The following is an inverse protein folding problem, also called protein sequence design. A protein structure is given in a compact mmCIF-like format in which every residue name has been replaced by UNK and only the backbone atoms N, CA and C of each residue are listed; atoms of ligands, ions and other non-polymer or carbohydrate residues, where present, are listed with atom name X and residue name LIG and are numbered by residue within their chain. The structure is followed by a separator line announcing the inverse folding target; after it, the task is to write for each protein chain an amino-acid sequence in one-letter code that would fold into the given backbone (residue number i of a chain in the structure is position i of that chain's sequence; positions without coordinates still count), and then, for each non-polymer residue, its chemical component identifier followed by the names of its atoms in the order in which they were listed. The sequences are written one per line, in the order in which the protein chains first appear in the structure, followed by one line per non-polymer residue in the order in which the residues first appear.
data_IF_600320393510
#
_entry.id   IF_600320393510
#
_cell.length_a   1.000
_cell.length_b   1.000
_cell.length_c   1.000
_cell.angle_alpha   90.00
_cell.angle_beta   90.00
_cell.angle_gamma   90.00
#
_symmetry.space_group_name_H-M   'P 1'
#
loop_
_entity.id
_entity.type
_entity.pdbx_description
1 polymer ?
#
# COMPACT_ATOMS: atom_id res chain seq x y z
N UNK A 1 56.27 70.81 -12.83
CA UNK A 1 55.68 69.83 -14.16
C UNK A 1 55.57 68.49 -13.10
N UNK A 2 53.99 68.46 -12.76
CA UNK A 2 53.58 67.39 -12.36
C UNK A 2 52.85 65.90 -12.71
N UNK A 3 53.54 64.71 -12.44
CA UNK A 3 53.32 63.85 -12.98
C UNK A 3 52.31 63.21 -11.77
N UNK A 4 51.03 62.71 -13.10
CA UNK A 4 49.80 62.24 -12.77
C UNK A 4 50.50 60.31 -12.67
N UNK A 5 50.68 59.41 -11.94
CA UNK A 5 50.53 58.46 -12.11
C UNK A 5 49.12 57.58 -11.81
N UNK A 6 47.96 57.25 -12.88
CA UNK A 6 47.51 56.77 -12.71
C UNK A 6 47.06 55.32 -12.43
N UNK A 7 46.60 54.87 -11.08
CA UNK A 7 46.64 53.16 -10.71
C UNK A 7 45.33 52.54 -11.30
N UNK A 8 45.15 51.78 -12.03
CA UNK A 8 44.18 50.93 -12.49
C UNK A 8 43.68 50.10 -11.75
N UNK A 9 42.82 49.93 -10.63
CA UNK A 9 42.47 48.56 -9.80
C UNK A 9 41.94 47.61 -10.81
N UNK A 10 42.43 46.70 -10.97
CA UNK A 10 41.58 45.60 -11.63
C UNK A 10 40.65 44.98 -10.75
N UNK A 11 39.22 44.71 -10.89
CA UNK A 11 38.42 44.13 -9.62
C UNK A 11 38.85 42.29 -10.26
N UNK A 12 39.47 41.51 -9.89
CA UNK A 12 39.36 40.18 -9.68
C UNK A 12 37.70 39.96 -9.24
N UNK A 13 36.84 39.54 -9.80
CA UNK A 13 35.25 38.61 -9.66
C UNK A 13 35.59 37.60 -9.22
N UNK A 14 35.85 36.59 -8.34
CA UNK A 14 35.71 35.77 -7.70
C UNK A 14 34.79 34.93 -7.70
N UNK A 15 34.71 34.31 -8.85
CA UNK A 15 33.24 33.36 -9.02
C UNK A 15 33.23 32.22 -8.45
N UNK A 16 32.61 32.57 -6.92
CA UNK A 16 32.43 31.24 -6.34
C UNK A 16 31.43 30.05 -6.73
N UNK A 17 31.73 29.29 -7.27
CA UNK A 17 30.66 28.02 -7.85
C UNK A 17 30.53 27.41 -6.79
N UNK A 18 29.56 27.41 -6.24
CA UNK A 18 28.79 26.60 -5.59
C UNK A 18 29.04 24.96 -5.84
N UNK A 19 29.74 24.56 -5.51
CA UNK A 19 29.97 23.23 -6.06
C UNK A 19 29.00 22.02 -4.94
N UNK A 20 27.65 21.88 -5.89
CA UNK A 20 26.58 20.67 -5.54
C UNK A 20 27.16 19.70 -5.59
N UNK A 21 27.48 19.51 -3.98
CA UNK A 21 27.94 18.00 -3.41
C UNK A 21 26.90 17.10 -3.82
N UNK A 22 27.34 16.08 -5.05
CA UNK A 22 26.47 15.29 -5.47
C UNK A 22 26.14 14.38 -4.02
N UNK A 23 25.23 14.51 -3.32
CA UNK A 23 24.85 13.31 -2.37
C UNK A 23 25.32 12.23 -2.45
N UNK A 24 26.24 11.01 -1.55
CA UNK A 24 26.50 9.91 -2.33
C UNK A 24 25.15 9.06 -2.32
N UNK A 25 24.90 8.10 -2.79
CA UNK A 25 23.51 7.44 -2.71
C UNK A 25 23.62 6.31 -1.70
N UNK A 26 22.69 6.30 -1.19
CA UNK A 26 22.60 4.98 0.33
C UNK A 26 21.24 4.01 0.02
N UNK A 27 21.28 3.45 0.68
CA UNK A 27 20.06 2.23 0.85
C UNK A 27 19.65 1.73 -0.63
N UNK A 28 18.15 1.79 -0.94
CA UNK A 28 17.85 1.32 -2.07
C UNK A 28 18.13 1.57 -3.10
N UNK A 29 18.24 3.00 -3.39
CA UNK A 29 18.98 3.65 -4.57
C UNK A 29 20.44 3.46 -4.73
N UNK A 30 20.91 3.15 -3.74
CA UNK A 30 22.40 2.86 -4.22
C UNK A 30 22.30 1.14 -4.45
N UNK A 31 21.67 0.51 -3.15
CA UNK A 31 21.43 -1.00 -3.95
C UNK A 31 21.19 -1.18 -5.60
N UNK A 32 19.98 -0.08 -5.79
CA UNK A 32 19.34 -0.53 -7.55
C UNK A 32 20.63 -0.20 -8.24
N UNK A 33 21.37 1.07 -8.26
CA UNK A 33 22.23 1.08 -8.99
C UNK A 33 23.61 0.39 -9.47
N UNK A 34 23.37 -0.32 -8.16
CA UNK A 34 24.90 -1.03 -7.78
C UNK A 34 24.86 -2.74 -8.90
N UNK A 35 23.61 -2.77 -8.39
CA UNK A 35 22.81 -4.24 -9.32
C UNK A 35 22.18 -3.81 -10.51
N UNK A 36 21.90 -2.90 -10.72
CA UNK A 36 21.04 -3.12 -12.06
C UNK A 36 19.71 -3.17 -12.19
N UNK A 37 18.98 -3.31 -11.01
CA UNK A 37 17.64 -3.99 -10.56
C UNK A 37 16.96 -3.48 -9.11
N UNK A 38 15.36 -3.40 -9.63
CA UNK A 38 14.73 -3.10 -8.68
C UNK A 38 13.67 -4.06 -8.20
N UNK A 39 13.58 -4.53 -7.14
CA UNK A 39 12.40 -5.27 -6.93
C UNK A 39 11.42 -4.87 -6.36
N UNK A 40 9.88 -5.00 -6.89
CA UNK A 40 8.53 -4.76 -6.33
C UNK A 40 8.39 -6.10 -5.44
N UNK A 41 8.00 -6.14 -3.88
CA UNK A 41 6.79 -7.09 -3.47
C UNK A 41 5.63 -6.69 -4.26
N UNK A 42 4.62 -7.63 -4.24
CA UNK A 42 3.25 -7.32 -5.31
C UNK A 42 2.79 -8.40 -4.18
N UNK A 43 1.11 -8.45 -3.92
CA UNK A 43 -0.14 -9.33 -3.90
C UNK A 43 -0.47 -10.26 -4.98
N UNK A 44 -0.86 -11.27 -4.60
CA UNK A 44 -1.44 -12.29 -6.09
C UNK A 44 -3.32 -12.18 -5.41
N UNK A 45 -3.92 -11.72 -4.03
CA UNK A 45 -5.13 -11.97 -4.29
C UNK A 45 -5.59 -10.61 -3.11
N UNK A 46 -4.74 -9.12 -3.33
CA UNK A 46 -5.25 -8.21 -2.84
C UNK A 46 -5.99 -6.86 -3.52
N UNK A 47 -7.08 -7.73 -3.88
CA UNK A 47 -8.33 -6.87 -5.14
C UNK A 47 -8.94 -5.98 -4.83
N UNK A 48 -8.88 -4.56 -5.26
CA UNK A 48 -8.33 -3.88 -6.46
C UNK A 48 -6.69 -3.30 -6.33
N UNK A 49 -6.09 -3.43 -5.15
CA UNK A 49 -4.80 -2.83 -4.99
C UNK A 49 -3.60 -3.65 -5.93
N UNK A 50 -3.10 -5.14 -5.31
CA UNK A 50 -2.13 -5.98 -6.11
C UNK A 50 -3.04 -7.40 -6.18
N UNK A 51 -3.16 -7.46 -7.74
CA UNK A 51 -3.48 -8.90 -7.13
C UNK A 51 -3.26 -9.20 -9.43
N UNK A 52 -3.39 -10.74 -9.17
CA UNK A 52 -3.22 -11.86 -10.33
C UNK A 52 -4.02 -11.19 -11.32
N UNK A 53 -4.09 -10.82 -13.30
CA UNK A 53 -4.55 -11.00 -13.93
C UNK A 53 -4.82 -12.34 -14.68
N UNK A 54 -5.53 -12.29 -15.56
CA UNK A 54 -5.69 -13.83 -16.53
C UNK A 54 -4.48 -14.24 -17.38
N UNK A 55 -3.76 -13.30 -17.41
CA UNK A 55 -2.03 -13.56 -17.78
C UNK A 55 -1.19 -13.95 -16.75
N UNK A 56 -1.39 -13.68 -15.03
CA UNK A 56 -0.86 -13.78 -14.12
C UNK A 56 0.28 -12.64 -13.98
N UNK A 57 -0.31 -11.48 -14.43
CA UNK A 57 0.39 -10.38 -14.70
C UNK A 57 0.27 -9.58 -13.18
N UNK A 58 0.71 -8.96 -11.93
CA UNK A 58 0.54 -8.33 -11.09
C UNK A 58 0.02 -6.96 -11.63
N UNK A 59 -1.10 -6.81 -10.97
CA UNK A 59 -1.95 -5.74 -11.49
C UNK A 59 -2.88 -4.92 -10.49
N UNK A 60 -3.00 -3.44 -10.39
CA UNK A 60 -4.23 -2.56 -9.26
C UNK A 60 -3.61 -1.68 -9.19
N UNK A 61 -4.43 -0.92 -8.65
CA UNK A 61 -4.44 0.70 -7.73
C UNK A 61 -2.91 0.35 -6.99
N UNK A 62 -2.48 -0.19 -6.48
CA UNK A 62 -0.84 0.49 -5.66
C UNK A 62 -0.10 -0.09 -6.82
N UNK A 63 -0.14 -1.00 -7.64
CA UNK A 63 1.00 -1.53 -8.49
C UNK A 63 0.88 -0.27 -9.58
N UNK A 64 -0.35 0.07 -9.87
CA UNK A 64 -0.12 1.45 -10.95
C UNK A 64 0.69 2.63 -10.29
N UNK A 65 0.71 3.07 -9.09
CA UNK A 65 1.05 4.23 -8.17
C UNK A 65 2.60 3.77 -8.17
N UNK A 66 3.24 2.33 -7.85
CA UNK A 66 4.33 1.66 -7.71
C UNK A 66 5.33 1.80 -9.05
N UNK A 67 4.47 1.27 -9.95
CA UNK A 67 5.27 1.76 -11.27
C UNK A 67 5.61 3.03 -11.47
N UNK A 68 5.02 4.40 -10.68
CA UNK A 68 5.30 5.70 -11.03
C UNK A 68 6.35 5.81 -10.34
N UNK A 69 6.45 5.37 -9.18
CA UNK A 69 7.52 5.28 -8.32
C UNK A 69 8.82 4.56 -8.83
N UNK A 70 8.59 3.13 -9.55
CA UNK A 70 10.03 3.08 -10.35
C UNK A 70 10.75 3.32 -11.65
N UNK A 71 9.44 4.46 -12.34
CA UNK A 71 9.56 5.35 -12.99
C UNK A 71 10.39 6.38 -12.32
N UNK A 72 10.13 6.99 -11.49
CA UNK A 72 11.07 8.22 -10.73
C UNK A 72 12.41 7.29 -10.77
N UNK A 73 12.61 6.30 -9.33
CA UNK A 73 13.72 5.75 -9.33
C UNK A 73 14.78 5.76 -10.94
N UNK A 74 14.27 4.99 -11.55
CA UNK A 74 15.17 5.15 -13.24
C UNK A 74 15.31 6.56 -13.58
N UNK A 75 14.73 7.73 -13.66
CA UNK A 75 14.92 8.93 -13.57
C UNK A 75 16.17 9.91 -12.79
N UNK A 76 15.94 9.54 -11.34
CA UNK A 76 16.70 9.83 -10.47
C UNK A 76 18.42 9.30 -10.53
N UNK A 77 17.97 8.08 -10.96
CA UNK A 77 19.73 7.39 -11.08
C UNK A 77 20.48 7.36 -12.58
N UNK A 78 19.25 7.90 -13.55
CA UNK A 78 19.81 8.16 -14.86
C UNK A 78 20.10 6.83 -15.60
N UNK A 79 18.79 5.60 -14.98
CA UNK A 79 19.48 4.11 -15.53
C UNK A 79 18.30 4.62 -16.23
N UNK A 80 17.88 4.56 -17.29
CA UNK A 80 16.43 4.04 -18.34
C UNK A 80 16.33 2.29 -18.74
N UNK A 81 17.49 1.77 -18.30
CA UNK A 81 17.26 0.42 -18.59
C UNK A 81 17.45 -0.57 -16.97
N UNK A 82 16.69 0.24 -16.38
CA UNK A 82 17.35 -0.66 -14.92
C UNK A 82 15.85 -1.10 -14.84
N UNK A 83 16.41 -2.75 -14.51
CA UNK A 83 15.71 -3.65 -14.60
C UNK A 83 14.37 -4.25 -13.64
N UNK A 84 13.17 -4.40 -13.62
CA UNK A 84 12.24 -4.42 -12.70
C UNK A 84 12.28 -5.58 -12.11
N UNK A 85 12.53 -6.36 -11.28
CA UNK A 85 11.86 -7.70 -10.67
C UNK A 85 10.79 -7.51 -10.17
N UNK A 86 9.67 -8.44 -10.14
CA UNK A 86 8.42 -8.59 -9.04
C UNK A 86 8.55 -10.22 -8.87
N UNK A 87 8.64 -10.17 -6.93
CA UNK A 87 8.39 -11.20 -5.99
C UNK A 87 7.18 -11.05 -5.18
N UNK A 88 6.36 -12.28 -5.55
CA UNK A 88 5.00 -12.51 -4.85
C UNK A 88 5.20 -12.44 -3.16
N UNK A 89 4.26 -11.99 -2.42
CA UNK A 89 4.52 -11.58 -0.93
C UNK A 89 3.78 -11.74 -0.21
N UNK A 90 3.14 -11.87 0.70
CA UNK A 90 1.51 -12.61 1.80
C UNK A 90 1.89 -11.47 2.98
N UNK A 91 0.69 -11.33 3.57
CA UNK A 91 0.94 -10.29 4.61
C UNK A 91 1.71 -10.86 5.53
N UNK A 92 2.00 -11.90 5.81
CA UNK A 92 3.21 -12.47 6.64
C UNK A 92 4.36 -12.12 6.55
N UNK A 93 4.87 -12.87 5.02
CA UNK A 93 6.29 -12.28 4.77
C UNK A 93 6.75 -11.21 4.01
N UNK A 94 6.41 -10.09 3.94
CA UNK A 94 6.36 -8.91 3.20
C UNK A 94 7.03 -8.31 4.12
N UNK A 95 7.65 -8.19 5.44
CA UNK A 95 8.07 -7.08 6.50
C UNK A 95 9.23 -7.69 6.45
N UNK A 96 9.75 -9.30 6.58
CA UNK A 96 11.12 -9.23 6.78
C UNK A 96 11.42 -9.44 5.14
N UNK A 97 10.75 -9.81 4.33
CA UNK A 97 11.39 -9.66 2.44
C UNK A 97 11.84 -8.54 2.24
N UNK A 98 11.39 -7.03 2.96
CA UNK A 98 11.64 -5.76 2.95
C UNK A 98 13.10 -5.53 3.78
N UNK A 99 12.99 -5.98 4.93
CA UNK A 99 14.04 -5.69 5.91
C UNK A 99 15.56 -6.44 5.27
N UNK A 100 15.40 -7.83 5.16
CA UNK A 100 16.00 -8.10 4.25
C UNK A 100 16.79 -8.01 2.91
N UNK A 101 16.26 -6.50 2.14
CA UNK A 101 16.40 -6.10 1.30
C UNK A 101 15.96 -7.84 0.25
N UNK A 102 15.35 -8.06 0.28
CA UNK A 102 14.91 -8.99 -0.99
C UNK A 102 13.99 -8.65 -2.31
N UNK A 103 13.19 -7.73 -1.31
CA UNK A 103 12.34 -6.63 -2.12
C UNK A 103 12.83 -5.50 -1.52
N UNK A 104 12.42 -4.52 -2.43
CA UNK A 104 13.00 -2.82 -2.30
C UNK A 104 11.83 -1.68 -2.44
N UNK A 105 10.49 -2.25 -1.94
CA UNK A 105 9.18 -1.51 -1.95
C UNK A 105 8.08 -2.81 -2.20
N UNK A 106 7.12 -3.01 -1.08
CA UNK A 106 6.08 -3.50 -1.23
C UNK A 106 4.77 -2.72 -1.32
N UNK A 107 4.00 -3.39 -2.46
CA UNK A 107 2.99 -2.64 -3.21
C UNK A 107 1.99 -3.10 -2.68
N UNK A 108 0.90 -3.17 -2.15
CA UNK A 108 -0.17 -4.06 -2.06
C UNK A 108 -1.30 -3.25 -0.84
N UNK A 109 -1.94 -3.72 0.00
CA UNK A 109 -2.84 -3.22 0.75
C UNK A 109 -1.97 -3.71 2.51
N UNK A 110 -1.21 -2.64 2.13
CA UNK A 110 -0.67 -2.82 3.81
C UNK A 110 -0.83 -1.22 4.43
N UNK A 111 -1.62 -1.88 5.86
CA UNK A 111 -1.89 -0.67 6.97
C UNK A 111 -0.54 -0.35 7.34
N UNK A 112 -0.70 1.14 7.56
CA UNK A 112 0.52 1.87 8.32
C UNK A 112 0.33 2.10 9.25
N UNK A 113 0.40 1.59 10.62
CA UNK A 113 0.30 1.60 11.82
C UNK A 113 1.96 1.78 12.81
N UNK A 114 1.36 2.36 13.66
CA UNK A 114 3.15 3.01 14.78
C UNK A 114 3.54 1.24 15.01
N UNK A 115 2.86 0.45 15.12
CA UNK A 115 3.86 -0.99 15.70
C UNK A 115 4.42 -1.17 14.04
N UNK A 116 3.72 -1.22 13.04
CA UNK A 116 5.08 -1.46 12.10
C UNK A 116 5.89 -0.68 11.55
N UNK A 117 5.73 0.87 12.01
CA UNK A 117 6.88 2.00 11.68
C UNK A 117 7.77 1.83 12.54
N UNK A 118 8.01 1.25 13.64
CA UNK A 118 9.06 0.52 14.25
C UNK A 118 10.14 -0.22 13.78
N UNK A 119 9.51 -1.08 12.29
CA UNK A 119 10.55 -2.35 12.04
C UNK A 119 10.52 -1.80 10.05
N UNK A 120 9.72 -0.65 9.55
CA UNK A 120 9.61 -0.14 8.28
C UNK A 120 9.21 1.05 8.29
N UNK A 121 9.52 1.78 7.36
CA UNK A 121 8.74 2.86 6.56
C UNK A 121 7.76 2.69 6.02
N UNK A 122 7.07 4.11 5.27
CA UNK A 122 5.89 4.14 4.98
C UNK A 122 5.96 5.58 3.89
N UNK A 123 5.59 5.80 2.98
CA UNK A 123 5.11 6.43 1.82
C UNK A 123 3.89 7.48 2.12
N UNK A 124 2.99 7.92 1.44
CA UNK A 124 2.07 8.77 1.91
C UNK A 124 0.69 7.97 1.52
N UNK A 125 -0.24 8.33 2.48
CA UNK A 125 -1.13 7.39 2.72
C UNK A 125 -2.36 7.46 1.30
N UNK A 126 -2.56 6.28 0.48
CA UNK A 126 -3.30 6.39 -0.60
C UNK A 126 -4.17 5.64 -0.52
N UNK A 127 -5.03 5.27 0.54
CA UNK A 127 -6.14 4.69 0.69
C UNK A 127 -6.89 4.91 2.09
N UNK A 128 -7.90 4.70 2.20
CA UNK A 128 -8.50 4.57 3.76
C UNK A 128 -9.53 3.52 3.95
N UNK A 129 -9.13 2.68 4.75
CA UNK A 129 -10.08 1.35 5.12
C UNK A 129 -11.00 1.28 5.94
N UNK A 130 -11.76 0.26 6.63
CA UNK A 130 -12.25 -0.16 7.75
C UNK A 130 -12.32 -1.72 7.68
N UNK A 131 -11.57 -2.14 8.83
CA UNK A 131 -11.56 -3.50 8.83
C UNK A 131 -12.94 -4.02 9.61
N UNK A 132 -13.51 -5.08 9.35
CA UNK A 132 -14.72 -5.26 9.32
C UNK A 132 -15.25 -6.93 9.06
N UNK A 133 -16.54 -7.36 8.67
CA UNK A 133 -16.64 -9.01 8.27
C UNK A 133 -17.57 -9.09 6.96
N UNK A 134 -17.16 -9.90 6.30
CA UNK A 134 -18.17 -10.26 5.20
C UNK A 134 -18.50 -11.54 5.76
N UNK A 135 -19.94 -11.77 5.36
CA UNK A 135 -21.06 -12.74 5.89
C UNK A 135 -21.60 -13.29 4.72
N UNK A 136 -21.93 -14.98 4.81
CA UNK A 136 -23.48 -15.32 4.25
C UNK A 136 -24.78 -14.46 4.25
N UNK A 137 -25.45 -14.03 3.80
CA UNK A 137 -26.71 -13.66 3.82
C UNK A 137 -27.90 -14.86 4.69
N UNK A 138 -27.52 -15.73 4.01
CA UNK A 138 -28.70 -16.79 4.80
C UNK A 138 -27.52 -17.49 6.47
N UNK A 139 -27.01 -16.50 6.45
CA UNK A 139 -26.42 -16.96 8.00
C UNK A 139 -27.01 -16.32 8.85
N UNK A 140 -27.70 -15.27 8.92
CA UNK A 140 -28.67 -14.45 9.97
C UNK A 140 -27.50 -13.40 10.75
N UNK A 141 -26.43 -13.30 10.40
CA UNK A 141 -25.34 -12.36 11.12
C UNK A 141 -25.44 -11.08 10.72
N UNK A 142 -25.78 -10.09 11.07
CA UNK A 142 -25.97 -8.78 10.95
C UNK A 142 -24.56 -7.82 11.36
N UNK A 143 -23.86 -8.25 12.51
CA UNK A 143 -23.93 -7.62 13.62
C UNK A 143 -21.95 -7.95 14.07
N UNK A 144 -20.83 -7.63 14.20
CA UNK A 144 -19.77 -8.68 14.56
C UNK A 144 -20.09 -8.90 16.34
N UNK A 145 -21.18 -8.50 17.39
CA UNK A 145 -21.74 -9.43 18.11
C UNK A 145 -22.34 -10.78 18.06
N UNK A 146 -22.89 -10.79 16.54
CA UNK A 146 -23.52 -12.22 16.32
C UNK A 146 -22.24 -13.05 16.17
N UNK A 147 -20.71 -12.29 16.02
CA UNK A 147 -19.80 -13.57 15.56
C UNK A 147 -19.51 -14.42 17.52
N UNK A 148 -19.92 -13.83 18.03
CA UNK A 148 -19.73 -14.96 19.73
C UNK A 148 -19.92 -16.48 18.89
N UNK A 149 -19.29 -16.87 20.15
CA UNK A 149 -19.30 -18.13 19.70
C UNK A 149 -19.34 -18.98 18.33
N UNK A 150 -18.56 -18.31 16.99
CA UNK A 150 -18.64 -18.96 15.75
C UNK A 150 -17.06 -18.87 15.37
N UNK A 151 -16.81 -19.87 14.24
CA UNK A 151 -15.87 -20.15 14.04
C UNK A 151 -15.36 -19.00 12.65
N UNK A 152 -14.43 -18.04 12.59
CA UNK A 152 -14.08 -16.92 11.35
C UNK A 152 -13.30 -17.59 10.83
N UNK A 153 -12.74 -17.06 9.70
CA UNK A 153 -11.78 -16.49 9.00
C UNK A 153 -10.59 -15.67 8.93
N UNK A 154 -9.30 -15.59 8.98
CA UNK A 154 -8.94 -14.39 8.82
C UNK A 154 -7.56 -14.16 8.13
N UNK A 155 -6.65 -13.25 7.53
CA UNK A 155 -5.62 -13.69 7.25
C UNK A 155 -4.36 -13.52 7.95
N UNK A 156 -3.72 -14.24 8.06
CA UNK A 156 -2.08 -14.39 8.94
C UNK A 156 -1.69 -13.46 8.47
N UNK A 157 -0.85 -12.71 9.18
CA UNK A 157 0.00 -10.78 9.57
C UNK A 157 -0.78 -9.75 8.78
N UNK A 158 -1.83 -9.74 9.22
CA UNK A 158 -2.99 -8.68 8.72
C UNK A 158 -3.20 -8.25 10.23
N UNK A 159 -3.66 -6.81 10.40
CA UNK A 159 -4.05 -6.16 11.74
C UNK A 159 -5.34 -6.52 12.23
N UNK A 160 -6.23 -7.00 11.34
CA UNK A 160 -7.81 -7.66 11.93
C UNK A 160 -7.30 -8.93 12.94
N UNK A 161 -5.81 -9.68 12.98
CA UNK A 161 -5.52 -10.43 13.89
C UNK A 161 -6.22 -9.89 15.34
N UNK A 162 -4.63 -8.93 15.83
CA UNK A 162 -4.91 -8.33 16.81
C UNK A 162 -5.90 -7.31 17.09
N UNK A 163 -6.83 -7.17 16.19
CA UNK A 163 -8.16 -6.53 16.41
C UNK A 163 -9.32 -7.35 16.94
N UNK A 164 -9.25 -8.51 16.35
CA UNK A 164 -10.33 -9.34 16.64
C UNK A 164 -9.60 -10.15 18.30
N UNK A 165 -8.64 -10.02 18.65
CA UNK A 165 -8.22 -10.69 20.08
C UNK A 165 -8.41 -9.41 20.80
N UNK A 166 -8.72 -8.40 20.76
CA UNK A 166 -8.67 -7.09 21.52
C UNK A 166 -10.47 -7.07 21.39
N UNK A 167 -11.31 -7.20 20.48
CA UNK A 167 -12.79 -7.00 20.06
C UNK A 167 -12.94 -8.19 21.31
N UNK A 168 -12.55 -9.16 21.12
CA UNK A 168 -12.97 -10.27 22.17
C UNK A 168 -13.03 -10.25 23.46
N UNK A 169 -11.79 -9.62 23.98
CA UNK A 169 -11.87 -9.17 25.52
C UNK A 169 -12.53 -8.33 25.28
N UNK A 170 -12.91 -6.86 24.87
CA UNK A 170 -13.41 -5.92 25.06
C UNK A 170 -15.11 -5.99 25.47
N UNK A 171 -15.64 -7.03 24.33
CA UNK A 171 -17.26 -6.95 24.45
C UNK A 171 -17.29 -8.69 24.87
N UNK A 172 -16.14 -9.21 25.54
CA UNK A 172 -16.61 -10.82 26.57
C UNK A 172 -17.48 -11.38 25.41
N UNK A 173 -16.92 -11.85 24.23
CA UNK A 173 -17.31 -12.76 23.57
C UNK A 173 -16.06 -13.96 23.04
N UNK A 174 -16.64 -14.82 22.45
CA UNK A 174 -15.68 -15.82 22.12
C UNK A 174 -15.66 -16.36 20.60
N UNK A 175 -14.66 -15.84 19.72
CA UNK A 175 -14.20 -15.52 18.58
C UNK A 175 -13.41 -17.08 18.01
N UNK A 176 -13.51 -17.92 17.46
CA UNK A 176 -12.71 -19.20 16.82
C UNK A 176 -11.93 -18.69 15.51
N UNK A 177 -10.83 -18.71 15.57
CA UNK A 177 -10.01 -17.82 14.56
C UNK A 177 -9.86 -19.29 13.57
N UNK A 178 -9.35 -18.98 12.16
CA UNK A 178 -9.10 -20.31 11.42
C UNK A 178 -7.91 -18.68 10.31
N UNK A 179 -6.98 -19.10 9.71
CA UNK A 179 -6.10 -18.24 9.67
C UNK A 179 -5.99 -18.56 7.85
N UNK A 180 -6.17 -18.04 6.65
CA UNK A 180 -5.73 -18.23 5.46
C UNK A 180 -4.14 -17.35 5.52
N UNK A 181 -3.35 -18.04 4.69
CA UNK A 181 -2.10 -17.61 4.34
C UNK A 181 -2.50 -16.66 3.35
N UNK A 182 -3.23 -16.31 2.60
CA UNK A 182 -4.07 -15.24 1.63
C UNK A 182 -5.19 -15.03 1.73
N UNK A 183 -5.50 -13.59 1.42
CA UNK A 183 -7.03 -13.20 1.52
C UNK A 183 -7.91 -13.74 0.51
N UNK A 184 -7.52 -14.52 -0.40
CA UNK A 184 -8.25 -15.72 -1.47
C UNK A 184 -8.71 -16.91 -0.65
N UNK A 185 -7.98 -17.51 -0.18
CA UNK A 185 -8.34 -18.59 1.07
C UNK A 185 -8.79 -18.71 1.92
N UNK A 186 -8.81 -17.08 3.07
CA UNK A 186 -9.12 -16.77 3.79
C UNK A 186 -10.97 -16.50 3.39
N UNK A 187 -10.87 -16.02 2.04
CA UNK A 187 -12.68 -16.15 1.48
C UNK A 187 -13.49 -17.07 1.35
N UNK A 188 -12.07 -17.82 0.77
CA UNK A 188 -12.30 -19.96 0.25
C UNK A 188 -13.17 -20.47 1.91
N UNK A 189 -12.52 -20.29 2.83
CA UNK A 189 -13.13 -20.94 3.99
C UNK A 189 -14.31 -20.50 4.24
N UNK A 190 -14.80 -19.12 4.26
CA UNK A 190 -16.19 -18.65 3.79
C UNK A 190 -17.24 -19.10 3.05
N UNK A 191 -16.62 -19.03 1.87
CA UNK A 191 -17.40 -19.90 0.16
C UNK A 191 -18.28 -21.24 0.90
N UNK A 192 -16.93 -21.80 1.38
CA UNK A 192 -17.51 -23.03 1.37
C UNK A 192 -17.75 -24.00 2.56
N UNK A 193 -18.67 -22.86 3.38
CA UNK A 193 -19.23 -23.05 5.15
C UNK A 193 -18.36 -23.46 5.95
N UNK A 194 -16.98 -23.16 5.69
CA UNK A 194 -16.01 -24.04 7.08
C UNK A 194 -15.63 -22.77 8.06
N UNK A 195 -16.37 -21.20 7.41
CA UNK A 195 -16.09 -20.69 8.52
C UNK A 195 -17.91 -19.48 8.10
N UNK A 196 -17.97 -19.03 9.46
CA UNK A 196 -19.46 -17.78 9.53
C UNK A 196 -18.86 -16.59 8.75
N UNK A 197 -17.89 -16.24 8.80
CA UNK A 197 -17.17 -14.61 7.98
C UNK A 197 -15.84 -14.80 8.32
N UNK A 198 -16.14 -14.74 7.25
CA UNK A 198 -14.67 -13.68 6.42
C UNK A 198 -14.22 -12.10 7.69
N UNK A 199 -13.18 -11.89 8.57
CA UNK A 199 -12.89 -10.51 8.87
C UNK A 199 -11.56 -9.73 8.36
N UNK A 200 -11.70 -8.88 7.44
CA UNK A 200 -11.27 -7.87 7.02
C UNK A 200 -11.19 -6.76 6.55
N UNK A 201 -10.39 -6.16 5.80
CA UNK A 201 -10.63 -4.58 5.13
C UNK A 201 -11.54 -4.34 4.01
N UNK A 202 -12.62 -3.65 4.29
CA UNK A 202 -13.75 -3.61 3.70
C UNK A 202 -13.68 -3.85 2.26
N UNK A 203 -12.90 -2.71 1.63
CA UNK A 203 -12.66 -3.01 0.20
C UNK A 203 -12.06 -4.39 -0.47
N UNK A 204 -11.03 -5.18 0.44
CA UNK A 204 -10.89 -6.11 0.07
C UNK A 204 -11.98 -7.06 0.43
N UNK A 205 -12.56 -7.38 1.25
CA UNK A 205 -14.22 -8.13 1.36
C UNK A 205 -14.86 -7.68 -0.06
N UNK A 206 -14.98 -6.63 -0.46
CA UNK A 206 -15.67 -6.27 -1.58
C UNK A 206 -15.02 -6.93 -3.13
N UNK A 207 -14.01 -6.60 -2.94
CA UNK A 207 -13.10 -7.51 -3.96
C UNK A 207 -13.15 -9.27 -4.23
N UNK A 208 -13.06 -9.28 -2.95
CA UNK A 208 -12.98 -11.20 -2.89
C UNK A 208 -14.99 -11.51 -3.15
N UNK A 209 -15.72 -10.84 -2.49
CA UNK A 209 -16.87 -10.91 -2.97
C UNK A 209 -17.30 -11.04 -4.91
N UNK A 210 -16.74 -9.43 -5.22
CA UNK A 210 -17.31 -9.36 -6.30
C UNK A 210 -16.53 -10.50 -7.29
N UNK A 211 -15.45 -10.72 -7.02
CA UNK A 211 -14.36 -11.90 -7.67
C UNK A 211 -15.16 -13.43 -7.12
N UNK A 212 -16.33 -13.84 -6.71
CA UNK A 212 -16.55 -14.46 -6.18
C UNK A 212 -17.85 -15.35 -7.63
N UNK A 213 -18.08 -16.63 -7.37
CA UNK A 213 -19.26 -17.20 -8.30
C UNK A 213 -20.52 -16.87 -8.33
N UNK A 214 -20.69 -16.46 -6.84
CA UNK A 214 -22.40 -15.51 -6.33
C UNK A 214 -22.06 -14.24 -5.15
N UNK A 215 -22.14 -13.16 -5.71
CA UNK A 215 -21.36 -12.27 -5.51
C UNK A 215 -23.03 -11.92 -4.51
N UNK A 216 -24.08 -12.05 -5.15
CA UNK A 216 -25.07 -11.38 -4.78
C UNK A 216 -25.51 -12.43 -3.31
N UNK A 217 -24.59 -13.63 -2.48
CA UNK A 217 -25.56 -14.18 -1.61
C UNK A 217 -24.47 -13.82 -0.25
N UNK A 218 -23.59 -12.60 -0.42
CA UNK A 218 -22.59 -12.46 0.76
C UNK A 218 -23.14 -11.07 1.09
N UNK A 219 -22.48 -10.38 2.22
CA UNK A 219 -22.95 -8.76 2.44
C UNK A 219 -21.59 -8.68 3.34
N UNK A 220 -21.41 -7.06 3.55
CA UNK A 220 -20.44 -6.99 4.56
C UNK A 220 -21.22 -5.91 5.46
N UNK A 221 -20.45 -6.32 7.24
CA UNK A 221 -21.24 -5.84 7.85
C UNK A 221 -20.93 -4.52 7.90
N UNK A 222 -21.82 -3.45 8.19
CA UNK A 222 -21.37 -1.93 8.50
C UNK A 222 -20.96 -1.36 9.77
N UNK A 223 -20.77 -2.36 10.67
CA UNK A 223 -20.09 -2.03 11.78
C UNK A 223 -18.41 -2.21 11.34
N UNK A 224 -17.24 -1.55 12.02
CA UNK A 224 -15.98 -1.63 11.96
C UNK A 224 -15.51 -2.24 13.34
N UNK A 225 -14.05 -2.22 13.24
CA UNK A 225 -13.29 -2.47 14.36
C UNK A 225 -12.52 -1.58 14.39
N UNK A 226 -12.03 -0.99 13.38
CA UNK A 226 -10.74 -0.06 13.27
C UNK A 226 -11.07 0.43 11.84
N UNK A 227 -10.66 1.99 10.96
CA UNK A 227 -10.42 2.71 10.36
C UNK A 227 -9.17 2.53 10.38
N UNK A 228 -8.42 2.60 9.25
CA UNK A 228 -6.95 1.90 8.67
C UNK A 228 -6.29 2.92 7.75
N UNK A 229 -5.24 2.98 7.62
CA UNK A 229 -4.64 3.91 6.25
C UNK A 229 -4.16 2.74 5.70
N UNK A 230 -3.66 3.04 4.33
CA UNK A 230 -2.90 2.05 3.04
C UNK A 230 -1.36 2.86 3.13
N UNK A 231 -0.83 2.09 2.67
CA UNK A 231 0.72 3.18 2.17
C UNK A 231 1.47 2.09 1.79
N UNK A 232 2.69 2.69 0.85
CA UNK A 232 3.62 2.11 0.41
C UNK A 232 4.63 1.76 1.58
N UNK A 233 5.17 0.42 1.72
CA UNK A 233 5.75 -0.38 2.61
C UNK A 233 7.58 0.21 1.82
N UNK A 234 8.47 0.81 2.87
CA UNK A 234 9.32 0.80 2.66
C UNK A 234 10.42 0.53 3.41
N UNK A 235 12.03 0.01 3.56
CA UNK A 235 13.00 0.02 4.34
C UNK A 235 13.05 1.29 5.35
N UNK A 236 13.29 1.13 6.78
CA UNK A 236 13.19 2.10 7.85
C UNK A 236 14.82 2.78 7.58
N UNK A 237 15.04 3.88 7.71
CA UNK A 237 16.37 4.44 7.72
C UNK A 237 16.37 4.90 6.17
N UNK A 238 16.20 4.61 5.71
CA UNK A 238 16.48 4.37 4.18
C UNK A 238 15.47 6.19 3.40
N UNK A 239 16.11 7.63 4.40
CA UNK A 239 15.81 8.65 3.61
C UNK A 239 15.39 9.12 2.24
N UNK A 240 16.74 8.73 1.66
CA UNK A 240 16.53 9.38 0.20
C UNK A 240 15.84 8.49 -0.82
N UNK A 241 15.42 7.09 -0.46
CA UNK A 241 14.61 6.73 -1.21
C UNK A 241 13.12 6.75 -0.51
N UNK A 242 12.69 7.15 0.64
CA UNK A 242 11.52 7.86 1.12
C UNK A 242 11.08 8.99 0.87
N UNK A 243 12.07 9.92 0.79
CA UNK A 243 12.04 11.19 0.34
C UNK A 243 11.65 11.25 -1.54
N UNK A 244 11.94 10.39 -2.29
CA UNK A 244 11.47 10.29 -3.63
C UNK A 244 10.54 9.57 -3.92
N UNK A 245 9.74 8.60 -2.97
CA UNK A 245 8.65 7.77 -2.69
C UNK A 245 7.82 8.90 -2.59
N UNK A 246 7.86 9.83 -1.87
CA UNK A 246 7.21 10.99 -0.79
C UNK A 246 6.99 11.88 -1.97
N UNK A 247 7.84 12.82 -2.82
CA UNK A 247 7.99 13.74 -3.42
C UNK A 247 6.90 12.83 -5.14
N UNK A 248 7.29 11.34 -4.87
CA UNK A 248 6.60 11.06 -6.44
C UNK A 248 4.92 10.89 -6.10
N UNK A 249 4.72 10.19 -5.56
CA UNK A 249 3.19 10.32 -4.55
C UNK A 249 2.49 10.99 -4.42
N UNK A 250 3.11 12.03 -3.65
CA UNK A 250 2.66 13.43 -3.68
C UNK A 250 2.41 14.25 -4.62
N UNK A 251 3.04 14.25 -5.65
CA UNK A 251 2.90 14.92 -6.83
C UNK A 251 1.69 14.45 -7.33
N UNK A 252 1.61 12.59 -7.33
CA UNK A 252 0.14 12.38 -8.17
C UNK A 252 -1.14 12.56 -7.30
N UNK A 253 -0.87 12.53 -5.83
CA UNK A 253 -1.67 13.74 -5.52
C UNK A 253 -2.61 15.01 -5.56
N UNK A 254 -1.02 15.82 -5.34
CA UNK A 254 -1.52 17.09 -6.03
C UNK A 254 -1.62 17.65 -7.09
N UNK A 255 -1.20 16.95 -8.09
CA UNK A 255 -1.93 17.12 -9.79
C UNK A 255 -3.32 17.00 -9.50
N UNK A 256 -3.68 16.28 -8.93
CA UNK A 256 -5.19 15.48 -9.07
C UNK A 256 -4.85 14.35 -10.03
N UNK A 257 -3.77 13.63 -10.39
CA UNK A 257 -3.84 12.52 -11.20
C UNK A 257 -4.30 11.61 -10.67
N UNK A 258 -4.10 10.91 -9.41
CA UNK A 258 -4.34 10.05 -8.70
C UNK A 258 -5.99 9.82 -8.09
N UNK A 259 -6.95 11.22 -8.42
CA UNK A 259 -8.44 11.02 -8.74
C UNK A 259 -8.76 10.21 -10.32
N UNK A 260 -7.91 10.18 -10.89
CA UNK A 260 -8.21 9.81 -12.49
C UNK A 260 -7.56 7.79 -11.90
N UNK A 261 -6.70 7.68 -11.46
CA UNK A 261 -6.15 6.30 -11.45
C UNK A 261 -7.22 5.86 -10.14
N UNK A 262 -7.92 5.89 -9.19
CA UNK A 262 -8.70 5.85 -8.34
C UNK A 262 -10.17 5.45 -9.43
N UNK A 263 -10.17 6.56 -10.04
CA UNK A 263 -11.70 5.77 -10.81
C UNK A 263 -11.41 5.07 -11.65
N UNK A 264 -10.53 4.57 -12.12
CA UNK A 264 -9.98 3.32 -12.62
C UNK A 264 -10.31 2.22 -12.14
N UNK A 265 -9.82 2.27 -11.33
CA UNK A 265 -9.96 0.91 -10.08
C UNK A 265 -11.29 0.58 -9.22
N UNK A 266 -11.30 1.74 -9.00
CA UNK A 266 -12.32 1.81 -8.04
C UNK A 266 -14.22 2.02 -8.55
N UNK A 267 -14.37 2.73 -9.43
CA UNK A 267 -15.45 3.34 -9.90
C UNK A 267 -15.56 2.93 -11.57
N UNK A 268 -14.60 1.95 -11.99
CA UNK A 268 -14.80 1.61 -13.11
C UNK A 268 -15.17 0.23 -13.09
N UNK A 269 -15.29 -0.54 -14.28
CA UNK A 269 -14.89 -1.95 -14.62
C UNK A 269 -13.79 -2.45 -14.64
N UNK A 270 -12.83 -3.31 -13.41
CA UNK A 270 -11.71 -3.89 -13.79
C UNK A 270 -11.56 -5.35 -13.59
N UNK A 271 -9.97 -5.50 -14.44
CA UNK A 271 -10.21 -7.19 -14.68
C UNK A 271 -9.81 -8.11 -13.74
N UNK A 272 -10.05 -9.10 -14.00
CA UNK A 272 -10.23 -10.31 -14.94
C UNK A 272 -11.59 -10.25 -15.14
N UNK A 273 -12.83 -9.78 -14.36
CA UNK A 273 -14.46 -10.18 -14.69
C UNK A 273 -14.96 -8.49 -15.14
N UNK A 274 -14.13 -7.82 -15.46
CA UNK A 274 -14.95 -6.63 -15.73
C UNK A 274 -15.96 -6.09 -14.57
N UNK A 275 -15.55 -6.39 -13.16
CA UNK A 275 -16.36 -5.94 -12.35
C UNK A 275 -16.30 -4.67 -11.63
N UNK A 276 -17.32 -3.73 -11.78
CA UNK A 276 -16.95 -2.59 -10.59
C UNK A 276 -17.36 -2.55 -9.21
N UNK A 277 -16.21 -1.91 -8.70
CA UNK A 277 -16.34 -2.07 -7.45
C UNK A 277 -16.96 -1.31 -6.84
N UNK A 278 -17.67 0.14 -7.63
CA UNK A 278 -18.69 1.08 -6.94
C UNK A 278 -18.26 1.18 -5.76
N UNK A 279 -17.60 1.93 -5.28
CA UNK A 279 -16.61 2.37 -4.08
C UNK A 279 -15.98 3.66 -4.39
N UNK A 280 -17.03 4.91 -4.50
CA UNK A 280 -16.26 6.28 -4.48
C UNK A 280 -15.29 6.56 -3.34
N UNK A 281 -14.66 7.33 -3.53
CA UNK A 281 -13.92 8.68 -3.10
C UNK A 281 -14.36 8.89 -1.52
N UNK A 282 -14.26 7.99 -0.77
CA UNK A 282 -14.96 8.72 1.01
C UNK A 282 -14.02 9.82 1.50
N UNK A 283 -14.98 10.68 2.29
CA UNK A 283 -14.35 11.90 3.32
C UNK A 283 -12.71 11.84 3.74
N UNK A 284 -12.20 10.16 4.60
CA UNK A 284 -10.77 10.04 4.56
C UNK A 284 -9.98 10.00 3.88
N UNK A 285 -10.41 9.58 2.53
CA UNK A 285 -9.44 9.77 1.05
C UNK A 285 -9.37 10.58 0.50
N UNK A 286 -10.19 11.36 0.51
CA UNK A 286 -10.48 12.81 0.01
C UNK A 286 -9.51 13.45 0.75
N UNK A 287 -9.05 13.20 1.79
CA UNK A 287 -8.28 14.40 3.23
C UNK A 287 -6.99 14.04 2.63
N UNK A 288 -6.60 12.42 2.70
CA UNK A 288 -5.55 11.79 2.62
C UNK A 288 -4.66 12.43 1.23
N UNK A 289 -6.08 12.42 0.14
CA UNK A 289 -5.39 12.87 -1.07
C UNK A 289 -4.72 14.54 -1.22
N UNK A 290 -5.58 15.37 -0.56
CA UNK A 290 -5.59 16.89 0.14
C UNK A 290 -4.33 17.18 0.69
N UNK A 291 -3.75 16.20 1.47
CA UNK A 291 -3.14 16.86 2.85
C UNK A 291 -1.81 15.16 2.94
N UNK A 292 -1.48 14.83 1.81
CA UNK A 292 -0.39 13.64 1.74
C UNK A 292 0.22 14.00 2.71
N UNK A 293 0.46 12.65 3.64
CA UNK A 293 1.00 12.21 5.42
C UNK A 293 1.24 10.66 5.37
N UNK A 294 2.37 10.56 6.30
CA UNK A 294 2.73 8.98 6.46
C UNK A 294 1.92 8.62 7.86
N UNK A 295 1.25 9.38 8.33
CA UNK A 295 0.80 8.87 9.81
C UNK A 295 -0.22 7.51 10.05
N UNK A 296 0.55 7.02 11.12
CA UNK A 296 -0.07 5.64 11.19
C UNK A 296 -0.91 5.44 12.52
N UNK A 297 -1.94 4.58 12.38
CA UNK A 297 -2.62 4.49 13.60
C UNK A 297 -2.31 3.34 14.47
#
# INVERSE_FOLDING_TARGET
MKLLCKFAVGLVAIGIGSAVCAQDLTGTLKKAKDTGAFTIGYRESSIPFSYLDDKQQPIGYAMELCMKVFEAVKADLKMPTLKLNLQPVTSSNRIPLLQNGTIDMECGSTTNSVARQQQVAFGPTYFVINVTAAVKKSSGIKSLVDLNGKTISTTSGTTSVPLLKQYDKTKNVEIKEIYGKDHAESFLLLSQDRTSAFVMDDILLAGQIANSGNPGDYMIIQESLRQEPYSMMLRKDDPQFKALVDKTVGGVMKSGEIHKIYAKWFTSPIPPKNVNMNFPETAPIKEAFANPNDKGV
#
